data_IF_682528590178
#
_entry.id   IF_682528590178
#
_cell.length_a   1.000
_cell.length_b   1.000
_cell.length_c   1.000
_cell.angle_alpha   90.00
_cell.angle_beta   90.00
_cell.angle_gamma   90.00
#
_symmetry.space_group_name_H-M   'P 1'
#
loop_
_entity.id
_entity.type
_entity.pdbx_description
1 polymer ?
#
# COMPACT_ATOMS: atom_id res chain seq x y z
N UNK A 1 -10.26 -22.08 16.22
CA UNK A 1 -10.71 -22.80 15.85
C UNK A 1 -9.86 -24.18 15.91
N UNK A 2 -8.36 -24.27 16.51
CA UNK A 2 -8.10 -26.00 17.25
C UNK A 2 -8.80 -26.18 18.06
N UNK A 3 -9.46 -25.19 19.23
CA UNK A 3 -10.53 -25.59 19.59
C UNK A 3 -11.61 -25.65 19.26
N UNK A 4 -12.55 -24.92 18.47
CA UNK A 4 -13.30 -25.82 17.72
C UNK A 4 -13.33 -26.91 16.78
N UNK A 5 -12.20 -27.05 16.15
CA UNK A 5 -11.63 -28.45 15.60
C UNK A 5 -11.67 -29.65 16.62
N UNK A 6 -11.65 -29.58 18.03
CA UNK A 6 -11.58 -30.33 18.82
C UNK A 6 -13.07 -31.34 18.74
N UNK A 7 -14.08 -30.50 18.55
CA UNK A 7 -15.58 -31.55 18.42
C UNK A 7 -15.19 -32.37 17.37
N UNK A 8 -15.26 -31.69 16.18
CA UNK A 8 -15.07 -33.27 15.51
C UNK A 8 -14.17 -33.96 15.03
N UNK A 9 -12.86 -33.64 15.71
CA UNK A 9 -11.72 -34.62 16.04
C UNK A 9 -12.15 -35.56 16.80
N UNK A 10 -12.63 -34.61 18.18
CA UNK A 10 -13.08 -36.18 19.11
C UNK A 10 -14.37 -36.86 18.73
N UNK A 11 -15.32 -36.36 17.54
CA UNK A 11 -16.22 -37.89 16.95
C UNK A 11 -15.58 -38.22 16.00
N UNK A 12 -14.71 -38.10 15.84
CA UNK A 12 -13.80 -38.82 14.27
C UNK A 12 -12.99 -40.10 15.33
N UNK A 13 -12.38 -39.58 16.19
CA UNK A 13 -11.38 -40.16 17.03
C UNK A 13 -12.61 -41.10 18.07
N UNK A 14 -13.63 -40.66 18.55
CA UNK A 14 -14.85 -41.94 19.08
C UNK A 14 -15.38 -43.10 18.19
N UNK A 15 -15.61 -42.47 16.98
CA UNK A 15 -15.86 -43.34 15.23
C UNK A 15 -14.75 -44.47 15.57
N UNK A 16 -13.31 -43.62 15.01
CA UNK A 16 -12.35 -44.93 14.86
C UNK A 16 -11.80 -45.67 16.17
N UNK A 17 -12.38 -45.53 17.12
CA UNK A 17 -12.02 -46.11 18.32
C UNK A 17 -13.14 -47.29 18.43
N UNK A 18 -14.62 -46.81 17.98
CA UNK A 18 -15.31 -47.80 17.83
C UNK A 18 -15.20 -48.54 16.88
N UNK A 19 -14.54 -48.41 15.75
CA UNK A 19 -14.33 -49.35 14.56
C UNK A 19 -12.94 -50.24 14.83
N UNK A 20 -12.41 -49.90 15.87
CA UNK A 20 -11.21 -50.68 16.56
C UNK A 20 -11.76 -52.34 17.08
N UNK A 21 -12.99 -51.42 18.01
CA UNK A 21 -13.52 -52.77 18.96
C UNK A 21 -13.69 -54.03 18.09
N UNK A 22 -13.24 -54.90 18.90
CA UNK A 22 -13.55 -56.24 18.61
C UNK A 22 -15.23 -56.72 18.05
N UNK A 23 -15.60 -56.98 17.10
CA UNK A 23 -17.00 -56.73 16.76
C UNK A 23 -16.88 -58.32 16.04
N UNK A 24 -17.74 -59.16 16.16
CA UNK A 24 -17.78 -60.26 15.48
C UNK A 24 -17.78 -60.45 14.07
N UNK A 25 -18.74 -59.19 13.32
CA UNK A 25 -19.51 -59.11 11.95
C UNK A 25 -18.51 -58.28 11.13
N UNK A 26 -18.43 -58.41 10.04
CA UNK A 26 -17.77 -57.25 8.60
C UNK A 26 -17.63 -56.33 8.48
N UNK A 27 -18.77 -55.61 9.60
CA UNK A 27 -19.15 -53.71 8.90
C UNK A 27 -18.47 -52.87 10.19
N UNK A 28 -17.02 -52.69 10.15
CA UNK A 28 -16.64 -52.31 11.24
C UNK A 28 -15.60 -50.63 10.18
N UNK A 29 -15.90 -50.69 8.90
CA UNK A 29 -16.08 -49.51 8.68
C UNK A 29 -16.92 -48.96 8.07
N UNK A 30 -18.44 -49.40 7.96
CA UNK A 30 -19.60 -48.87 7.96
C UNK A 30 -19.37 -47.62 9.10
N UNK A 31 -19.00 -48.09 10.43
CA UNK A 31 -19.23 -47.11 11.55
C UNK A 31 -18.26 -45.53 11.45
N UNK A 32 -16.52 -46.37 11.30
CA UNK A 32 -16.00 -45.15 10.91
C UNK A 32 -16.23 -44.26 9.60
N UNK A 33 -16.93 -45.03 8.39
CA UNK A 33 -17.37 -43.69 7.25
C UNK A 33 -18.82 -43.01 7.75
N UNK A 34 -19.64 -43.83 8.75
CA UNK A 34 -20.87 -43.08 8.93
C UNK A 34 -20.58 -41.42 9.81
N UNK A 35 -19.57 -41.75 10.59
CA UNK A 35 -18.98 -40.61 11.56
C UNK A 35 -18.15 -40.02 10.76
N UNK A 36 -17.37 -40.19 10.08
CA UNK A 36 -16.73 -39.51 9.17
C UNK A 36 -17.95 -38.56 7.52
N UNK A 37 -18.51 -39.34 7.54
CA UNK A 37 -19.76 -38.77 6.94
C UNK A 37 -20.62 -37.71 7.52
N UNK A 38 -20.40 -37.23 8.76
CA UNK A 38 -21.06 -35.98 9.70
C UNK A 38 -19.85 -35.38 10.18
N UNK A 39 -18.87 -35.79 10.66
CA UNK A 39 -17.61 -34.99 10.82
C UNK A 39 -17.04 -33.70 9.75
N UNK A 40 -16.85 -34.73 8.34
CA UNK A 40 -16.26 -33.71 7.56
C UNK A 40 -17.39 -32.32 7.03
N UNK A 41 -18.27 -32.72 6.46
CA UNK A 41 -19.29 -31.62 6.71
C UNK A 41 -19.58 -30.53 7.66
N UNK A 42 -19.56 -30.97 8.95
CA UNK A 42 -19.51 -30.45 10.19
C UNK A 42 -18.06 -29.59 10.41
N UNK A 43 -17.21 -29.95 9.95
CA UNK A 43 -15.38 -29.56 9.60
C UNK A 43 -15.64 -28.57 8.38
N UNK A 44 -16.18 -28.58 7.35
CA UNK A 44 -16.86 -27.96 6.16
C UNK A 44 -17.11 -26.38 6.73
N UNK A 45 -18.48 -26.62 7.52
CA UNK A 45 -18.86 -25.43 8.29
C UNK A 45 -18.16 -24.74 9.62
N UNK A 46 -17.25 -25.21 10.01
CA UNK A 46 -16.73 -24.92 11.16
C UNK A 46 -15.12 -24.51 10.75
N UNK A 47 -14.75 -24.66 9.43
CA UNK A 47 -13.86 -24.58 8.47
C UNK A 47 -12.32 -24.90 9.25
N UNK A 48 -12.14 -25.94 10.02
CA UNK A 48 -11.03 -26.30 10.54
C UNK A 48 -10.53 -27.36 9.65
N UNK A 49 -11.12 -27.61 8.18
CA UNK A 49 -11.32 -28.29 7.39
C UNK A 49 -9.77 -28.90 7.00
N UNK A 50 -8.85 -28.44 7.23
CA UNK A 50 -7.54 -29.19 6.86
C UNK A 50 -6.67 -29.74 8.38
N UNK A 51 -6.94 -29.45 9.82
CA UNK A 51 -6.31 -30.45 10.62
C UNK A 51 -7.43 -31.52 10.32
N UNK A 52 -8.88 -31.50 10.79
CA UNK A 52 -9.83 -32.50 10.87
C UNK A 52 -9.71 -33.55 9.12
N UNK A 53 -9.34 -32.95 8.32
CA UNK A 53 -9.26 -33.74 7.02
C UNK A 53 -7.60 -34.71 6.72
N UNK A 54 -6.74 -34.02 7.78
CA UNK A 54 -5.52 -35.21 8.03
C UNK A 54 -6.07 -35.93 9.41
N UNK A 55 -6.33 -35.37 9.98
CA UNK A 55 -6.44 -36.43 11.61
C UNK A 55 -7.01 -37.67 11.05
N UNK A 56 -8.63 -37.35 9.68
CA UNK A 56 -9.15 -38.63 9.61
C UNK A 56 -8.20 -39.74 8.59
N UNK A 57 -7.14 -38.78 7.74
CA UNK A 57 -6.45 -39.52 7.05
C UNK A 57 -6.00 -40.48 7.82
N UNK A 58 -4.83 -39.80 8.93
CA UNK A 58 -4.30 -40.25 9.79
C UNK A 58 -4.88 -41.48 10.52
N UNK A 59 -5.77 -41.25 11.22
CA UNK A 59 -7.01 -42.41 11.55
C UNK A 59 -7.20 -43.63 11.27
N UNK A 60 -7.61 -43.35 9.32
CA UNK A 60 -7.86 -44.44 8.33
C UNK A 60 -7.00 -45.48 8.54
N UNK A 61 -4.97 -44.81 8.40
CA UNK A 61 -4.35 -45.42 7.89
C UNK A 61 -3.89 -46.07 9.38
N UNK A 62 -4.11 -45.56 10.35
CA UNK A 62 -3.75 -46.06 12.00
C UNK A 62 -4.80 -47.63 11.99
N UNK A 63 -6.01 -47.28 11.81
CA UNK A 63 -6.96 -48.40 11.80
C UNK A 63 -6.24 -49.41 10.54
N UNK A 64 -5.80 -49.14 9.76
CA UNK A 64 -5.17 -50.11 8.41
C UNK A 64 -3.92 -51.23 8.98
N UNK A 65 -3.15 -50.27 10.04
CA UNK A 65 -1.78 -50.59 9.86
C UNK A 65 -2.13 -51.25 11.21
N UNK A 66 -3.19 -50.98 12.29
CA UNK A 66 -3.39 -51.89 13.57
C UNK A 66 -4.34 -53.16 13.00
N UNK A 67 -5.19 -53.36 12.19
CA UNK A 67 -5.72 -54.59 11.31
C UNK A 67 -4.78 -55.65 10.97
N UNK A 68 -3.28 -54.99 10.24
CA UNK A 68 -2.30 -55.90 9.95
C UNK A 68 -1.91 -56.29 10.94
N UNK A 69 -1.44 -55.38 11.84
CA UNK A 69 -0.54 -56.33 12.62
C UNK A 69 -0.90 -57.62 13.31
N UNK A 70 -2.94 -57.02 13.99
CA UNK A 70 -3.37 -58.42 14.92
C UNK A 70 -3.22 -58.25 15.98
N UNK A 71 -2.81 -57.21 16.91
CA UNK A 71 -2.88 -56.87 17.78
C UNK A 71 -4.00 -56.48 19.14
N UNK A 72 -3.83 -56.40 19.99
CA UNK A 72 -5.29 -56.48 21.10
C UNK A 72 -5.57 -54.99 20.95
N UNK A 73 -7.10 -54.87 20.96
CA UNK A 73 -7.70 -53.24 20.92
C UNK A 73 -6.44 -52.32 21.47
N UNK A 74 -5.85 -52.49 22.58
CA UNK A 74 -5.41 -51.69 23.56
C UNK A 74 -4.06 -50.52 23.17
N UNK A 75 -3.61 -51.39 21.95
CA UNK A 75 -2.61 -51.13 20.89
C UNK A 75 -3.10 -49.83 20.38
N UNK A 76 -4.38 -49.83 19.26
CA UNK A 76 -4.79 -48.87 18.77
C UNK A 76 -4.59 -47.61 19.55
N UNK A 77 -4.60 -47.22 20.68
CA UNK A 77 -4.54 -45.79 21.41
C UNK A 77 -3.63 -45.19 20.96
N UNK A 78 -1.67 -45.82 21.16
CA UNK A 78 -0.89 -44.95 20.73
C UNK A 78 -1.01 -44.33 19.67
N UNK A 79 -1.71 -45.49 18.47
CA UNK A 79 -1.48 -44.89 16.89
C UNK A 79 -2.43 -43.80 17.11
N UNK A 80 -3.69 -43.47 17.54
CA UNK A 80 -4.52 -42.74 17.35
C UNK A 80 -3.65 -41.24 18.37
N UNK A 81 -3.56 -41.60 19.37
CA UNK A 81 -2.85 -40.35 19.99
C UNK A 81 -1.39 -40.03 18.77
N UNK A 82 -0.93 -40.62 18.14
CA UNK A 82 -0.20 -39.74 17.36
C UNK A 82 -0.32 -39.33 16.26
N UNK A 83 -1.62 -39.76 15.72
CA UNK A 83 -2.10 -39.05 14.34
C UNK A 83 -2.98 -38.41 15.54
N UNK A 84 -3.22 -37.72 16.17
CA UNK A 84 -3.68 -36.34 16.73
C UNK A 84 -2.42 -35.49 16.61
N UNK A 85 -1.27 -36.08 17.26
CA UNK A 85 -0.27 -35.35 17.66
C UNK A 85 0.36 -34.73 16.55
N UNK A 86 0.71 -35.53 15.63
CA UNK A 86 0.88 -35.36 13.87
C UNK A 86 -0.04 -34.31 13.64
N UNK A 87 -1.22 -34.76 13.00
CA UNK A 87 -2.10 -33.81 12.52
C UNK A 87 -2.50 -31.98 13.00
N UNK A 88 -1.93 -31.88 14.61
CA UNK A 88 -2.25 -30.99 15.02
C UNK A 88 -0.52 -29.93 15.12
N UNK A 89 -0.10 -30.83 15.38
CA UNK A 89 1.85 -30.45 15.21
C UNK A 89 2.17 -29.89 13.85
N UNK A 90 1.81 -30.87 12.48
CA UNK A 90 1.79 -30.20 11.13
C UNK A 90 1.06 -29.06 10.76
N UNK A 91 0.24 -28.62 11.99
CA UNK A 91 -0.98 -27.13 11.48
C UNK A 91 0.08 -26.17 12.03
N UNK A 92 0.40 -26.52 13.41
CA UNK A 92 1.05 -25.54 14.06
C UNK A 92 2.13 -25.11 13.62
N UNK A 93 2.93 -26.56 13.18
CA UNK A 93 4.05 -25.80 12.40
C UNK A 93 4.25 -24.92 11.25
N UNK A 94 2.92 -25.36 10.21
CA UNK A 94 2.53 -24.54 8.89
C UNK A 94 2.73 -22.83 9.66
N UNK A 95 1.72 -22.50 10.94
CA UNK A 95 1.20 -21.38 11.25
C UNK A 95 2.38 -20.89 11.81
N UNK A 96 3.19 -21.57 12.32
CA UNK A 96 4.58 -20.85 13.45
C UNK A 96 5.10 -20.18 12.02
N UNK A 97 5.74 -20.92 10.99
CA UNK A 97 6.41 -20.68 9.58
C UNK A 97 6.16 -19.44 8.63
N UNK A 98 5.01 -19.61 8.90
CA UNK A 98 3.70 -18.57 8.45
C UNK A 98 4.23 -17.19 9.19
N UNK A 99 3.86 -17.24 10.56
CA UNK A 99 4.91 -16.34 11.61
C UNK A 99 6.00 -15.60 11.26
N UNK A 100 6.72 -16.71 10.89
CA UNK A 100 7.90 -15.89 10.99
C UNK A 100 8.47 -16.11 9.81
N UNK A 101 7.55 -16.20 8.53
CA UNK A 101 7.89 -15.69 7.14
C UNK A 101 7.50 -13.95 7.34
N UNK A 102 6.42 -13.31 8.00
CA UNK A 102 5.98 -12.23 8.28
C UNK A 102 6.42 -11.34 8.98
N UNK A 103 6.99 -11.75 10.25
CA UNK A 103 7.61 -10.90 10.99
C UNK A 103 9.05 -9.97 10.74
N UNK A 104 9.73 -10.27 9.42
CA UNK A 104 11.08 -9.95 8.72
C UNK A 104 10.45 -8.80 8.07
N UNK A 105 9.03 -9.16 7.35
CA UNK A 105 8.50 -8.59 6.71
C UNK A 105 7.89 -7.02 7.25
N UNK A 106 7.53 -7.18 8.80
CA UNK A 106 6.99 -6.02 9.52
C UNK A 106 7.71 -4.70 9.91
N UNK A 107 9.05 -6.16 10.08
CA UNK A 107 10.36 -5.15 10.36
C UNK A 107 10.82 -4.13 9.21
N UNK A 108 10.64 -4.93 7.98
CA UNK A 108 11.64 -4.12 7.29
C UNK A 108 9.96 -2.96 6.90
N UNK A 109 9.07 -3.03 6.74
CA UNK A 109 7.95 -2.54 5.90
C UNK A 109 7.41 -1.90 7.28
N UNK A 110 7.79 -1.59 8.43
CA UNK A 110 7.33 -0.91 9.77
C UNK A 110 6.55 0.58 9.38
N UNK A 111 5.77 0.82 10.56
CA UNK A 111 5.22 1.94 10.61
C UNK A 111 6.00 2.99 10.89
N UNK A 112 6.19 4.22 10.08
CA UNK A 112 6.69 5.44 10.27
C UNK A 112 6.07 6.69 10.41
N UNK A 113 6.05 7.18 11.34
CA UNK A 113 5.25 8.65 11.50
C UNK A 113 5.85 9.87 10.91
N UNK A 114 4.61 10.43 9.46
CA UNK A 114 4.95 11.67 9.06
C UNK A 114 5.20 12.77 9.73
N UNK A 115 4.57 12.73 11.41
CA UNK A 115 4.24 13.98 11.85
C UNK A 115 5.40 15.44 12.08
N UNK A 116 6.77 14.85 11.90
CA UNK A 116 7.64 15.43 11.98
C UNK A 116 8.19 15.67 11.00
N UNK A 117 7.81 15.80 9.32
CA UNK A 117 8.81 14.88 8.14
C UNK A 117 7.43 16.32 7.53
N UNK A 118 6.26 16.10 7.61
CA UNK A 118 4.95 17.30 6.82
C UNK A 118 4.12 17.80 8.20
N UNK A 119 4.59 19.69 7.98
CA UNK A 119 3.71 19.81 8.78
C UNK A 119 2.16 20.39 8.25
N UNK A 120 1.02 20.40 9.46
CA UNK A 120 0.04 20.53 8.74
C UNK A 120 -0.19 22.13 7.85
N UNK A 121 -1.07 21.96 6.90
CA UNK A 121 -1.33 23.01 6.26
C UNK A 121 -1.93 24.09 7.14
N UNK A 122 -1.62 25.76 6.85
CA UNK A 122 -1.84 26.71 7.72
C UNK A 122 -3.35 27.40 7.51
N UNK A 123 -4.38 26.37 7.44
CA UNK A 123 -5.70 26.42 6.53
C UNK A 123 -5.98 27.90 5.36
N UNK A 124 -6.62 27.53 4.54
CA UNK A 124 -6.68 28.45 3.20
C UNK A 124 -7.88 28.09 2.97
N UNK A 125 -8.36 29.35 1.92
CA UNK A 125 -9.30 28.50 1.02
C UNK A 125 -9.20 27.62 0.30
N UNK A 126 -9.83 26.58 0.41
CA UNK A 126 -10.09 25.33 -0.31
C UNK A 126 -10.04 25.59 -1.71
N UNK A 127 -9.90 25.64 -2.99
CA UNK A 127 -9.91 25.91 -3.63
C UNK A 127 -10.97 24.91 -4.41
N UNK A 128 -11.81 25.96 -5.05
CA UNK A 128 -13.45 25.01 -5.33
C UNK A 128 -13.05 24.35 -7.07
N UNK A 129 -11.90 24.35 -7.25
CA UNK A 129 -11.71 23.27 -8.61
C UNK A 129 -11.87 21.67 -8.90
N UNK A 130 -11.97 21.10 -9.53
CA UNK A 130 -12.10 19.85 -9.35
C UNK A 130 -11.14 19.08 -9.24
N UNK A 131 -10.47 18.48 -8.53
CA UNK A 131 -9.32 17.67 -8.22
C UNK A 131 -9.42 15.70 -8.90
N UNK A 132 -10.24 15.95 -9.50
CA UNK A 132 -10.86 14.61 -9.65
C UNK A 132 -9.92 13.72 -10.52
N UNK A 133 -8.48 14.22 -11.27
CA UNK A 133 -7.90 13.54 -11.86
C UNK A 133 -6.38 13.00 -10.59
N UNK A 134 -6.68 13.51 -9.61
CA UNK A 134 -5.89 13.15 -8.41
C UNK A 134 -6.42 12.00 -7.40
N UNK A 135 -7.89 11.86 -7.26
CA UNK A 135 -8.41 11.19 -7.10
C UNK A 135 -8.97 10.02 -7.35
N UNK A 136 -9.06 10.20 -8.48
CA UNK A 136 -9.43 8.94 -9.61
C UNK A 136 -8.42 7.84 -9.08
N UNK A 137 -6.65 7.89 -9.52
CA UNK A 137 -5.83 6.80 -9.21
C UNK A 137 -6.42 5.65 -7.87
N UNK A 138 -6.90 6.70 -6.84
CA UNK A 138 -7.04 6.19 -5.57
C UNK A 138 -7.61 4.70 -5.51
N UNK A 139 -9.22 4.91 -6.33
CA UNK A 139 -10.09 3.60 -6.34
C UNK A 139 -9.32 2.86 -6.95
N UNK A 140 -8.06 2.49 -7.71
CA UNK A 140 -7.59 1.38 -8.01
C UNK A 140 -6.24 0.75 -7.11
N UNK A 141 -6.58 0.64 -5.66
CA UNK A 141 -5.98 0.34 -4.71
C UNK A 141 -4.31 -0.38 -4.97
N UNK A 142 -3.49 -0.45 -5.15
CA UNK A 142 -2.30 -1.15 -5.73
C UNK A 142 -2.72 -2.52 -4.76
N UNK A 143 -2.58 -3.54 -5.43
CA UNK A 143 -2.25 -5.01 -4.64
C UNK A 143 -1.47 -4.48 -3.56
N UNK A 144 0.15 -4.02 -3.86
CA UNK A 144 0.64 -3.53 -2.81
C UNK A 144 0.10 -2.83 -1.41
N UNK A 145 -0.54 -1.72 -1.81
CA UNK A 145 -1.40 -1.10 -0.66
C UNK A 145 -2.17 -2.12 0.30
N UNK A 146 -2.99 -3.04 -0.69
CA UNK A 146 -3.74 -3.86 -0.01
C UNK A 146 -2.86 -4.88 0.66
N UNK A 147 -2.09 -5.34 0.55
CA UNK A 147 -0.76 -6.65 0.92
C UNK A 147 -0.49 -5.65 2.30
N UNK A 148 0.02 -4.35 2.05
CA UNK A 148 0.74 -3.53 2.91
C UNK A 148 -0.53 -3.04 4.30
N UNK A 149 -1.64 -3.16 4.31
CA UNK A 149 -2.92 -3.19 4.55
C UNK A 149 -2.90 -4.17 5.49
N UNK A 150 -2.59 -5.41 4.93
CA UNK A 150 -3.43 -6.63 5.37
C UNK A 150 -2.06 -7.66 6.81
N UNK A 151 -0.45 -6.70 6.02
CA UNK A 151 0.30 -6.84 6.74
C UNK A 151 0.75 -6.18 8.34
N UNK A 152 -0.54 -5.12 8.26
CA UNK A 152 -0.07 -4.13 9.41
C UNK A 152 -1.94 -4.01 10.55
N UNK A 153 -2.93 -4.06 9.63
CA UNK A 153 -4.03 -4.05 10.57
C UNK A 153 -4.64 -5.07 10.49
N UNK A 154 -4.56 -6.00 9.10
CA UNK A 154 -4.72 -7.58 9.78
C UNK A 154 -4.25 -8.02 10.27
N UNK A 155 -3.57 -7.69 11.65
CA UNK A 155 -2.99 -8.27 12.37
C UNK A 155 -4.05 -8.99 13.78
N UNK A 156 -4.85 -7.87 13.37
CA UNK A 156 -6.39 -8.49 14.45
C UNK A 156 -7.13 -8.92 13.49
N UNK A 157 -7.33 -9.24 11.98
CA UNK A 157 -8.13 -9.90 11.64
C UNK A 157 -7.12 -11.13 11.42
N UNK A 158 -5.84 -11.61 11.55
CA UNK A 158 -5.29 -12.37 11.63
C UNK A 158 -4.84 -13.34 12.49
N UNK A 159 -5.75 -12.64 14.15
CA UNK A 159 -5.71 -12.69 15.12
C UNK A 159 -7.23 -13.81 15.29
N UNK A 160 -8.20 -12.77 14.72
CA UNK A 160 -9.42 -13.42 14.67
C UNK A 160 -9.78 -14.21 13.26
N UNK A 161 -8.63 -14.50 12.35
CA UNK A 161 -8.62 -15.55 11.33
C UNK A 161 -7.76 -16.86 11.14
N UNK A 162 -6.49 -16.52 12.48
CA UNK A 162 -5.66 -17.20 12.17
C UNK A 162 -6.05 -18.82 11.93
N UNK A 163 -5.08 -19.89 11.76
CA UNK A 163 -5.27 -21.07 12.09
C UNK A 163 -5.86 -21.66 12.98
N UNK A 164 -6.98 -21.64 13.31
CA UNK A 164 -7.55 -20.88 14.67
C UNK A 164 -9.12 -20.67 14.58
N UNK A 165 -9.10 -19.07 14.01
CA UNK A 165 -10.38 -18.84 14.15
C UNK A 165 -11.50 -17.72 13.56
N UNK A 166 -11.53 -18.30 12.16
CA UNK A 166 -12.37 -17.60 11.60
C UNK A 166 -12.34 -18.57 10.09
N UNK A 167 -13.28 -17.61 8.98
CA UNK A 167 -13.90 -17.66 7.89
C UNK A 167 -13.32 -17.68 6.72
N UNK A 168 -12.32 -17.14 6.43
CA UNK A 168 -11.49 -16.36 5.49
C UNK A 168 -10.30 -17.39 4.72
N UNK A 169 -11.26 -18.32 4.22
CA UNK A 169 -10.41 -18.84 2.54
C UNK A 169 -11.50 -18.26 1.42
N UNK A 170 -11.99 -17.39 1.98
CA UNK A 170 -11.71 -16.70 0.05
C UNK A 170 -10.18 -16.38 -0.17
N UNK A 171 -10.60 -17.49 -1.13
CA UNK A 171 -9.47 -17.64 -2.13
C UNK A 171 -8.81 -16.88 -2.68
N UNK A 172 -7.16 -17.05 -2.66
CA UNK A 172 -6.46 -15.84 -3.49
C UNK A 172 -6.00 -14.82 -3.10
N UNK A 173 -6.43 -14.10 -2.20
CA UNK A 173 -5.72 -13.32 -1.02
C UNK A 173 -4.33 -13.89 -1.35
N UNK A 174 -3.22 -12.87 -2.40
CA UNK A 174 -1.71 -13.28 -2.31
C UNK A 174 -1.06 -12.79 -0.74
N UNK A 175 -0.75 -14.17 -0.32
CA UNK A 175 0.09 -14.00 1.06
C UNK A 175 1.01 -12.64 0.71
N UNK A 176 1.15 -11.43 2.00
CA UNK A 176 1.97 -10.88 1.75
C UNK A 176 3.71 -11.35 1.70
N UNK A 177 4.23 -11.00 0.65
CA UNK A 177 6.12 -11.37 0.47
C UNK A 177 6.12 -10.19 -0.10
N UNK A 178 7.93 -10.37 -0.06
CA UNK A 178 8.71 -9.36 -0.34
C UNK A 178 8.66 -8.38 -1.81
N UNK A 179 8.44 -9.77 -2.77
CA UNK A 179 8.25 -9.03 -4.07
C UNK A 179 6.92 -8.27 -4.31
N UNK A 180 6.22 -8.67 -3.64
CA UNK A 180 4.37 -7.83 -3.76
C UNK A 180 4.88 -6.64 -2.96
N UNK A 181 5.28 -6.36 -2.28
CA UNK A 181 4.97 -5.10 -1.37
C UNK A 181 6.66 -4.03 -1.21
N UNK A 182 6.99 -4.93 -2.21
CA UNK A 182 8.33 -4.18 -2.61
C UNK A 182 7.62 -2.82 -3.68
N UNK A 183 8.04 -1.32 -3.45
CA UNK A 183 7.56 -0.85 -4.62
C UNK A 183 8.46 -0.85 -5.73
N UNK A 184 8.36 -0.89 -6.67
CA UNK A 184 9.15 -0.66 -8.07
C UNK A 184 10.15 0.15 -7.84
N UNK A 185 11.59 0.14 -8.23
CA UNK A 185 12.88 1.27 -7.59
C UNK A 185 12.33 2.34 -8.33
N UNK A 186 12.04 3.67 -7.97
CA UNK A 186 12.09 4.32 -8.79
C UNK A 186 13.47 5.43 -9.04
N UNK A 187 13.83 5.51 -10.61
CA UNK A 187 15.24 5.38 -10.41
C UNK A 187 14.97 7.47 -9.94
N UNK A 188 16.73 7.53 -10.02
CA UNK A 188 16.90 8.83 -9.41
C UNK A 188 16.10 9.98 -10.18
N UNK A 189 16.05 11.16 -9.35
CA UNK A 189 15.11 12.60 -10.17
C UNK A 189 16.33 12.68 -11.31
N UNK A 190 16.21 13.00 -12.53
CA UNK A 190 16.95 13.37 -13.37
C UNK A 190 17.63 14.85 -13.09
N UNK A 191 18.53 14.98 -14.11
CA UNK A 191 19.13 16.01 -13.98
C UNK A 191 18.00 17.33 -14.53
N UNK A 192 18.29 18.67 -14.18
CA UNK A 192 17.56 19.63 -14.92
C UNK A 192 18.33 19.96 -16.68
N UNK A 193 17.19 19.87 -17.48
CA UNK A 193 17.79 20.39 -18.59
C UNK A 193 18.28 21.72 -18.66
N UNK A 194 18.46 22.66 -18.12
CA UNK A 194 19.22 24.05 -18.46
C UNK A 194 19.14 24.38 -16.40
N UNK A 195 20.71 25.22 -16.48
CA UNK A 195 20.68 25.90 -15.22
C UNK A 195 19.72 27.07 -15.03
N UNK A 196 20.01 27.81 -13.64
CA UNK A 196 19.28 28.59 -12.98
C UNK A 196 18.82 29.67 -14.03
N UNK A 197 18.26 30.32 -14.42
CA UNK A 197 17.73 31.20 -15.26
C UNK A 197 18.28 32.81 -14.51
N UNK A 198 18.04 33.87 -15.02
CA UNK A 198 17.49 35.17 -14.12
C UNK A 198 16.58 35.27 -13.61
N UNK A 199 16.61 35.72 -12.56
CA UNK A 199 15.05 36.42 -11.92
C UNK A 199 14.68 36.93 -13.24
N UNK A 200 13.03 36.76 -12.82
CA UNK A 200 12.43 37.81 -13.37
C UNK A 200 11.72 39.25 -12.96
N UNK A 201 11.93 40.42 -13.53
CA UNK A 201 11.38 41.65 -12.72
C UNK A 201 9.68 41.99 -13.30
N UNK A 202 8.82 42.28 -12.75
CA UNK A 202 7.37 42.33 -13.33
C UNK A 202 7.08 43.23 -14.62
N UNK A 203 8.25 44.05 -14.60
CA UNK A 203 8.48 45.01 -15.73
C UNK A 203 8.42 44.25 -17.19
N UNK A 204 9.42 42.77 -17.37
CA UNK A 204 9.49 42.42 -18.07
C UNK A 204 8.71 41.21 -18.17
N UNK A 205 7.70 41.20 -17.70
CA UNK A 205 6.67 39.82 -18.01
C UNK A 205 5.14 39.99 -19.33
N UNK A 206 5.22 39.50 -20.03
CA UNK A 206 3.93 39.76 -20.44
C UNK A 206 2.59 38.43 -20.00
N UNK A 207 1.42 39.05 -18.89
CA UNK A 207 1.19 38.34 -18.47
C UNK A 207 -0.37 37.79 -19.46
N UNK A 208 -0.33 38.68 -20.24
CA UNK A 208 -1.69 38.68 -21.74
C UNK A 208 -0.85 37.22 -22.16
N UNK A 209 -0.74 36.64 -21.39
CA UNK A 209 -0.23 35.27 -22.07
C UNK A 209 -1.84 33.88 -22.89
N UNK A 210 -1.81 33.97 -24.43
CA UNK A 210 -2.54 33.04 -24.85
C UNK A 210 -3.58 31.81 -24.05
N UNK A 211 -4.86 32.18 -23.57
CA UNK A 211 -5.17 30.64 -23.30
C UNK A 211 -5.39 29.59 -23.60
N UNK A 212 -4.71 28.77 -24.34
CA UNK A 212 -3.93 27.95 -25.54
C UNK A 212 -2.78 27.59 -24.23
N UNK A 213 -1.82 28.23 -24.38
CA UNK A 213 -0.54 28.13 -23.73
C UNK A 213 -1.04 27.51 -22.45
N UNK A 214 -1.61 28.74 -21.10
CA UNK A 214 -2.16 28.64 -19.99
C UNK A 214 -2.74 27.06 -19.41
N UNK A 215 -3.53 26.44 -20.56
CA UNK A 215 -4.46 25.23 -20.51
C UNK A 215 -3.07 24.29 -20.68
N UNK A 216 -2.32 24.41 -21.96
CA UNK A 216 -0.87 23.64 -22.15
C UNK A 216 -0.09 23.43 -20.97
N UNK A 217 -0.08 24.39 -20.36
CA UNK A 217 0.98 24.71 -19.22
C UNK A 217 0.60 23.71 -18.01
N UNK A 218 -0.99 23.78 -17.64
CA UNK A 218 -2.04 23.28 -16.44
C UNK A 218 -1.71 22.07 -16.63
N UNK A 219 -1.66 21.24 -18.14
CA UNK A 219 -1.53 19.80 -18.07
C UNK A 219 -0.58 19.56 -17.52
N UNK A 220 0.03 20.14 -18.58
CA UNK A 220 1.95 19.48 -18.28
C UNK A 220 1.87 19.64 -17.06
N UNK A 221 1.22 20.47 -15.72
CA UNK A 221 1.82 20.37 -14.71
C UNK A 221 1.11 19.50 -13.78
N UNK A 222 -0.64 19.29 -14.25
CA UNK A 222 -1.08 18.06 -14.04
C UNK A 222 -0.31 16.45 -13.83
N UNK A 223 -0.03 16.43 -14.84
CA UNK A 223 0.89 15.26 -15.53
C UNK A 223 2.21 15.14 -14.33
N UNK A 224 2.45 16.37 -14.43
CA UNK A 224 4.23 16.15 -13.88
C UNK A 224 3.48 16.00 -12.22
N UNK A 225 2.67 16.31 -11.86
CA UNK A 225 2.28 16.52 -10.37
C UNK A 225 2.00 15.19 -9.96
N UNK A 226 1.22 14.21 -10.98
CA UNK A 226 0.98 12.49 -10.95
C UNK A 226 2.18 11.88 -10.87
N UNK A 227 3.17 11.87 -11.42
CA UNK A 227 4.41 11.92 -11.50
C UNK A 227 5.24 12.05 -10.22
N UNK A 228 5.45 13.19 -9.70
CA UNK A 228 5.75 13.98 -8.02
C UNK A 228 5.22 12.43 -7.31
N UNK A 229 3.79 12.55 -6.81
CA UNK A 229 2.91 12.33 -6.18
C UNK A 229 3.40 11.12 -6.07
N UNK A 230 2.81 10.13 -6.96
CA UNK A 230 3.32 8.66 -6.91
C UNK A 230 2.39 7.55 -5.93
N UNK A 231 1.25 7.93 -6.95
CA UNK A 231 0.01 6.79 -5.80
C UNK A 231 0.48 5.75 -5.40
N UNK A 232 0.97 4.97 -6.12
CA UNK A 232 1.44 3.61 -6.49
C UNK A 232 2.90 3.63 -4.55
N UNK A 233 3.50 4.52 -4.50
CA UNK A 233 4.64 4.43 -3.87
C UNK A 233 4.32 5.03 -2.31
N UNK A 234 2.34 5.50 -2.47
CA UNK A 234 2.03 6.23 -0.70
C UNK A 234 2.31 4.37 0.14
N UNK A 235 2.35 3.46 -0.21
CA UNK A 235 2.58 3.05 0.60
C UNK A 235 1.06 3.10 1.25
N UNK A 236 0.42 1.78 2.96
CA UNK A 236 -0.64 1.98 3.62
C UNK A 236 -0.25 2.92 4.70
N UNK A 237 -1.44 4.04 4.69
CA UNK A 237 -1.43 5.10 5.64
C UNK A 237 -2.88 4.71 6.12
N UNK A 238 -2.42 3.92 7.65
CA UNK A 238 -3.58 4.03 8.91
C UNK A 238 -3.76 5.55 9.38
N UNK A 239 -2.71 6.30 9.65
CA UNK A 239 -2.62 7.50 10.51
C UNK A 239 -1.63 8.06 9.79
N UNK A 240 -1.14 9.86 10.13
CA UNK A 240 -0.30 10.22 9.61
C UNK A 240 0.90 9.86 10.56
N UNK A 241 0.88 8.83 11.95
CA UNK A 241 1.47 8.73 12.68
C UNK A 241 2.54 7.25 12.16
N UNK A 242 1.61 6.54 11.41
CA UNK A 242 1.62 5.24 11.44
C UNK A 242 1.14 5.09 9.80
N UNK A 243 2.64 5.05 8.80
CA UNK A 243 2.42 5.04 7.31
C UNK A 243 3.78 3.88 6.88
N UNK A 244 3.14 2.86 6.47
CA UNK A 244 4.23 1.50 5.95
C UNK A 244 4.50 1.56 4.52
N UNK A 245 5.54 1.36 4.37
CA UNK A 245 6.12 1.15 3.25
C UNK A 245 5.88 2.36 2.25
N UNK A 246 5.93 3.58 2.26
CA UNK A 246 6.10 4.72 2.04
C UNK A 246 7.54 5.54 1.48
N UNK A 247 7.43 5.67 0.17
CA UNK A 247 8.42 6.17 -1.17
C UNK A 247 8.20 7.78 -0.80
N UNK A 248 8.99 8.87 -0.85
CA UNK A 248 9.06 10.19 -0.67
C UNK A 248 8.70 10.32 -2.18
N UNK A 249 7.94 11.48 -2.55
CA UNK A 249 7.48 12.04 -3.67
C UNK A 249 9.01 12.90 -4.00
N UNK A 250 8.96 12.45 -5.19
CA UNK A 250 10.39 13.05 -6.49
C UNK A 250 9.70 12.66 -7.93
N UNK A 251 10.24 13.64 -8.73
CA UNK A 251 10.04 13.33 -10.31
C UNK A 251 10.57 12.32 -10.30
N UNK A 252 10.25 11.20 -11.12
CA UNK A 252 11.21 10.21 -11.93
C UNK A 252 11.51 10.92 -13.66
N UNK A 253 11.28 11.76 -14.31
CA UNK A 253 11.17 11.90 -15.77
C UNK A 253 10.88 13.83 -15.76
N UNK A 254 11.17 14.40 -16.42
CA UNK A 254 10.95 15.61 -17.00
C UNK A 254 9.74 15.96 -17.50
N UNK A 255 8.86 17.02 -16.52
CA UNK A 255 7.77 17.03 -17.48
C UNK A 255 7.40 17.25 -19.10
N UNK A 256 7.13 17.02 -19.46
CA UNK A 256 6.88 17.12 -21.06
C UNK A 256 5.27 16.70 -21.39
N UNK A 257 4.67 17.66 -22.41
CA UNK A 257 3.39 17.68 -22.89
C UNK A 257 3.39 18.18 -24.50
N UNK A 258 2.38 18.12 -25.10
CA UNK A 258 2.52 18.96 -26.54
C UNK A 258 3.30 19.65 -27.20
N UNK A 259 2.85 20.78 -26.63
CA UNK A 259 3.67 22.17 -26.78
C UNK A 259 4.68 22.15 -25.78
N UNK A 260 4.78 22.16 -24.66
CA UNK A 260 6.02 22.97 -23.78
C UNK A 260 6.61 21.13 -23.11
N UNK A 261 7.75 21.66 -22.93
CA UNK A 261 8.57 20.97 -22.07
C UNK A 261 8.93 21.47 -20.95
N UNK A 262 9.15 20.75 -19.91
CA UNK A 262 9.84 21.60 -18.77
C UNK A 262 11.95 21.89 -18.87
N UNK A 263 12.12 22.76 -18.80
CA UNK A 263 13.48 22.86 -18.69
C UNK A 263 14.10 23.15 -17.78
N UNK A 264 13.52 23.51 -16.79
CA UNK A 264 13.74 23.89 -15.69
C UNK A 264 12.34 23.26 -14.29
N UNK A 265 12.50 22.91 -13.55
CA UNK A 265 11.26 22.67 -12.09
C UNK A 265 11.93 22.96 -11.08
N UNK A 266 11.23 24.32 -10.20
CA UNK A 266 11.56 24.26 -8.83
C UNK A 266 10.75 23.91 -7.72
N UNK A 267 10.51 23.22 -6.81
CA UNK A 267 9.86 23.25 -5.29
C UNK A 267 9.57 24.42 -4.77
N UNK A 268 8.36 24.93 -4.84
CA UNK A 268 8.02 25.98 -3.64
C UNK A 268 7.36 25.69 -2.27
N UNK A 269 8.22 25.91 -1.35
CA UNK A 269 7.80 25.46 -0.16
C UNK A 269 7.02 26.64 0.77
N UNK A 270 6.16 26.31 1.31
CA UNK A 270 4.95 27.11 1.73
C UNK A 270 4.57 26.34 2.96
N UNK A 271 5.02 25.22 3.95
CA UNK A 271 4.22 24.97 4.85
C UNK A 271 5.24 24.90 6.18
N UNK A 272 6.56 24.50 5.78
CA UNK A 272 7.56 24.43 6.73
C UNK A 272 8.38 26.03 7.29
N UNK A 273 8.70 26.90 6.26
CA UNK A 273 9.08 28.48 6.78
C UNK A 273 7.96 29.17 6.89
N UNK A 274 8.27 30.39 7.96
CA UNK A 274 7.11 31.06 8.22
C UNK A 274 7.11 31.98 6.32
N UNK A 275 8.10 32.49 5.38
CA UNK A 275 7.56 33.20 4.07
C UNK A 275 8.17 31.87 2.74
N UNK A 276 7.31 31.96 2.19
CA UNK A 276 7.50 31.16 0.71
C UNK A 276 9.03 31.49 0.75
N UNK A 277 9.83 30.12 0.19
CA UNK A 277 10.89 29.89 0.05
C UNK A 277 10.75 28.84 -1.40
N UNK A 278 11.75 28.74 -2.54
CA UNK A 278 11.98 28.02 -3.48
C UNK A 278 13.49 27.49 -3.36
N UNK A 279 13.43 25.80 -3.41
CA UNK A 279 14.24 25.33 -3.39
C UNK A 279 15.01 25.08 -4.73
N UNK A 280 16.10 25.72 -5.08
CA UNK A 280 16.84 25.30 -5.67
C UNK A 280 17.97 24.24 -6.47
N UNK A 281 17.34 23.64 -7.31
CA UNK A 281 18.94 22.19 -7.08
C UNK A 281 18.88 22.30 -8.51
N UNK A 282 20.22 21.13 -9.26
CA UNK A 282 20.62 20.77 -10.14
C UNK A 282 19.59 19.67 -10.96
N UNK A 283 19.16 18.39 -9.94
CA UNK A 283 17.90 17.77 -10.03
C UNK A 283 16.58 18.35 -10.31
N UNK A 284 15.04 17.26 -10.57
CA UNK A 284 14.33 17.53 -10.63
C UNK A 284 14.02 17.18 -9.20
N UNK A 285 12.75 17.93 -8.36
CA UNK A 285 12.31 17.82 -7.09
C UNK A 285 12.20 16.68 -6.87
N UNK A 286 13.05 16.40 -5.69
CA UNK A 286 12.46 15.11 -4.31
C UNK A 286 12.60 15.67 -3.06
N UNK A 287 11.12 14.86 -2.34
CA UNK A 287 11.60 15.30 -0.69
C UNK A 287 12.59 14.75 -0.02
N UNK A 288 12.86 13.75 -0.36
CA UNK A 288 14.46 13.26 0.14
C UNK A 288 15.61 14.21 0.59
N UNK A 289 15.78 15.16 -0.29
CA UNK A 289 16.77 15.62 -0.68
C UNK A 289 16.72 17.44 0.23
N UNK A 290 15.26 17.78 0.62
CA UNK A 290 14.96 18.77 0.86
C UNK A 290 15.29 19.39 2.36
N UNK A 291 15.88 18.01 3.28
CA UNK A 291 15.71 18.59 4.50
C UNK A 291 16.80 19.73 4.75
N UNK A 292 17.87 19.64 4.13
CA UNK A 292 19.28 20.06 4.31
C UNK A 292 19.47 21.39 2.74
N UNK A 293 18.50 21.18 2.00
CA UNK A 293 18.28 21.97 0.58
C UNK A 293 18.47 23.01 1.22
N UNK A 294 19.23 23.90 0.43
CA UNK A 294 19.11 25.13 0.16
C UNK A 294 18.14 25.90 -0.44
N UNK A 295 18.16 27.27 -0.02
CA UNK A 295 16.84 28.38 -0.45
C UNK A 295 17.17 29.41 -0.31
N UNK A 296 16.05 29.86 -1.43
CA UNK A 296 16.32 31.26 -1.77
C UNK A 296 14.87 31.94 -1.71
N UNK A 297 14.58 33.23 -1.32
CA UNK A 297 13.59 34.17 -1.51
C UNK A 297 12.69 33.74 -3.24
N UNK A 298 11.63 33.63 -3.34
CA UNK A 298 10.92 33.86 -4.33
C UNK A 298 11.12 35.11 -5.30
N UNK A 299 10.97 35.02 -6.78
CA UNK A 299 11.53 36.00 -7.60
C UNK A 299 10.36 36.75 -7.31
N UNK A 300 10.03 37.98 -8.11
CA UNK A 300 8.73 38.41 -8.64
C UNK A 300 7.83 37.96 -9.35
N UNK A 301 8.36 36.85 -10.20
CA UNK A 301 7.27 36.42 -10.53
C UNK A 301 6.68 35.01 -9.81
N UNK A 302 7.62 34.90 -9.29
CA UNK A 302 7.28 33.37 -8.44
C UNK A 302 6.34 34.13 -7.11
N UNK A 303 6.95 35.34 -6.92
CA UNK A 303 5.55 35.79 -5.75
C UNK A 303 4.40 35.89 -6.50
N UNK A 304 4.04 36.86 -7.33
CA UNK A 304 3.14 36.90 -8.17
C UNK A 304 2.06 35.47 -8.33
N UNK A 305 2.37 34.39 -8.48
CA UNK A 305 2.22 32.89 -8.71
C UNK A 305 1.84 32.20 -7.62
N UNK A 306 2.46 32.53 -6.72
CA UNK A 306 2.20 32.02 -5.34
C UNK A 306 0.92 32.75 -5.05
N UNK A 307 1.17 34.03 -4.99
CA UNK A 307 -0.24 34.99 -4.46
C UNK A 307 -1.46 34.47 -5.38
N UNK A 308 -1.84 34.21 -6.85
CA UNK A 308 -2.35 33.68 -7.61
C UNK A 308 -2.87 32.15 -7.17
N UNK A 309 -2.62 31.50 -7.04
CA UNK A 309 -2.11 29.76 -6.02
C UNK A 309 -3.14 29.79 -4.50
N UNK A 310 -2.74 31.08 -3.73
CA UNK A 310 -3.35 31.32 -2.45
C UNK A 310 -4.82 32.09 -2.73
N UNK A 311 -5.00 32.58 -3.58
CA UNK A 311 -6.56 32.97 -3.85
C UNK A 311 -7.29 32.02 -4.00
N UNK A 312 -6.70 30.57 -4.36
CA UNK A 312 -7.37 29.29 -5.16
C UNK A 312 -7.21 29.40 -6.71
N UNK A 313 -6.19 29.56 -7.08
CA UNK A 313 -6.57 29.40 -8.63
C UNK A 313 -5.31 28.26 -9.12
N UNK A 314 -5.34 27.88 -10.16
CA UNK A 314 -4.90 26.09 -10.55
C UNK A 314 -3.57 27.03 -10.72
N UNK A 315 -3.13 28.04 -11.50
CA UNK A 315 -1.93 28.04 -11.29
C UNK A 315 -1.68 29.71 -11.93
N UNK A 316 -0.31 30.02 -12.65
CA UNK A 316 -0.19 31.55 -13.04
C UNK A 316 1.10 31.53 -14.04
N UNK A 317 0.70 31.63 -15.27
CA UNK A 317 1.29 31.91 -16.50
C UNK A 317 1.87 33.60 -16.71
N UNK A 318 3.25 33.51 -17.41
CA UNK A 318 3.95 34.36 -17.91
C UNK A 318 4.94 34.10 -18.92
N UNK A 319 5.02 35.22 -19.68
CA UNK A 319 5.85 35.01 -21.04
C UNK A 319 6.85 35.94 -21.01
N UNK A 320 8.11 35.74 -21.27
CA UNK A 320 9.50 36.23 -21.98
C UNK A 320 9.87 36.31 -23.62
N UNK A 321 9.86 36.44 -24.31
CA UNK A 321 10.24 36.14 -25.17
C UNK A 321 9.27 34.63 -25.91
N UNK A 322 10.81 33.65 -25.80
CA UNK A 322 10.42 32.25 -26.36
C UNK A 322 10.16 31.98 -24.73
N UNK A 323 10.34 31.87 -23.37
CA UNK A 323 10.69 31.41 -22.64
C UNK A 323 8.66 31.76 -21.83
N UNK A 324 8.78 30.75 -21.47
CA UNK A 324 6.95 30.42 -20.40
C UNK A 324 7.49 30.34 -19.45
N UNK A 325 7.36 31.18 -18.23
CA UNK A 325 6.78 30.54 -16.59
C UNK A 325 5.60 29.76 -16.61
N UNK A 326 6.00 29.04 -15.65
CA UNK A 326 4.61 28.72 -14.83
C UNK A 326 4.19 28.26 -13.28
N UNK A 327 4.01 28.97 -12.80
CA UNK A 327 3.38 28.35 -11.16
C UNK A 327 2.41 27.40 -10.95
N UNK A 328 2.39 26.58 -10.63
CA UNK A 328 1.37 25.60 -10.46
C UNK A 328 1.03 24.75 -9.28
N UNK A 329 -0.08 25.16 -8.65
CA UNK A 329 -0.59 24.71 -7.25
C UNK A 329 -0.24 23.69 -6.70
N UNK A 330 0.12 22.75 -5.73
CA UNK A 330 0.20 21.93 -4.97
C UNK A 330 -0.73 21.54 -4.46
N UNK A 331 -1.83 21.38 -4.48
CA UNK A 331 -3.15 21.09 -3.64
C UNK A 331 -3.15 19.96 -2.98
N UNK A 332 -3.76 19.26 -1.86
CA UNK A 332 -4.16 18.12 -0.94
C UNK A 332 -5.34 17.29 -1.97
N UNK A 333 -5.16 16.44 -2.88
CA UNK A 333 -6.16 15.09 -2.95
C UNK A 333 -6.61 14.90 -1.43
N UNK A 334 -7.74 13.78 -1.58
CA UNK A 334 -8.59 12.92 -0.49
C UNK A 334 -7.60 12.48 0.11
N UNK A 335 -6.37 11.31 -0.39
CA UNK A 335 -5.09 10.56 -1.05
C UNK A 335 -3.93 11.34 0.35
N UNK A 336 -3.93 12.69 -0.11
CA UNK A 336 -3.00 13.59 0.67
C UNK A 336 -3.28 14.00 1.71
N UNK A 337 -4.67 13.89 2.33
CA UNK A 337 -4.82 14.49 3.80
C UNK A 337 -4.66 13.48 4.64
N UNK A 338 -4.43 12.44 4.68
CA UNK A 338 -4.00 10.95 5.73
C UNK A 338 -2.93 11.57 6.27
N UNK A 339 -1.89 11.88 5.33
CA UNK A 339 -0.31 12.06 5.54
C UNK A 339 -0.45 13.64 5.93
N UNK A 340 -0.91 14.75 5.16
CA UNK A 340 -0.52 16.24 5.21
C UNK A 340 -1.21 16.63 6.45
N UNK A 341 -2.32 16.10 6.59
CA UNK A 341 -3.43 16.46 7.84
C UNK A 341 -4.25 17.57 6.90
N UNK A 342 -5.30 18.77 7.37
CA UNK A 342 -5.66 19.86 6.92
C UNK A 342 -6.96 19.08 6.37
N UNK A 343 -7.37 20.35 4.99
CA UNK A 343 -8.89 19.55 4.35
C UNK A 343 -8.28 19.38 2.74
N UNK A 344 -8.89 18.71 1.94
CA UNK A 344 -9.26 19.04 0.48
C UNK A 344 -9.40 20.05 -0.06
N UNK A 345 -8.37 20.37 -0.46
CA UNK A 345 -7.67 21.14 -1.77
C UNK A 345 -7.24 22.47 -0.94
N UNK A 346 -6.55 22.08 0.39
CA UNK A 346 -5.89 22.60 1.34
C UNK A 346 -4.34 22.90 -0.05
N UNK A 347 -3.87 24.36 0.44
CA UNK A 347 -2.57 24.83 -0.66
C UNK A 347 -1.06 23.81 0.15
N UNK A 348 -0.80 22.93 -0.67
CA UNK A 348 0.61 22.32 0.30
C UNK A 348 1.82 22.85 -0.40
N UNK A 349 1.99 23.50 -1.49
CA UNK A 349 2.87 24.06 -2.24
C UNK A 349 2.68 24.43 -3.72
N UNK A 350 3.78 24.55 -4.17
CA UNK A 350 3.97 25.06 -5.62
C UNK A 350 5.29 24.53 -6.06
N UNK A 351 4.89 24.13 -7.86
CA UNK A 351 6.50 24.17 -8.51
C UNK A 351 5.91 25.67 -9.53
N UNK A 352 7.28 25.91 -9.27
CA UNK A 352 7.67 26.89 -10.68
C UNK A 352 8.47 26.18 -11.94
N UNK A 353 7.75 26.43 -12.96
CA UNK A 353 8.38 25.89 -13.83
C UNK A 353 9.11 27.03 -15.01
N UNK A 354 10.33 26.83 -15.75
CA UNK A 354 10.67 27.40 -17.00
C UNK A 354 10.42 26.51 -18.12
N UNK A 355 9.46 26.71 -19.37
CA UNK A 355 9.04 26.33 -20.41
C UNK A 355 9.89 26.35 -21.73
N UNK A 356 10.44 25.83 -22.06
CA UNK A 356 10.13 25.43 -23.56
C UNK A 356 9.36 24.83 -24.92
N UNK A 357 9.10 25.66 -26.21
CA UNK A 357 8.42 24.91 -26.99
C UNK A 357 8.86 23.60 -27.30
N UNK A 358 8.26 22.98 -27.23
CA UNK A 358 8.88 21.94 -27.65
C UNK A 358 8.82 21.21 -29.59
N UNK A 359 10.27 21.02 -29.70
CA UNK A 359 10.50 21.29 -31.16
C UNK A 359 9.94 20.12 -32.07
N UNK A 360 9.27 20.10 -32.90
CA UNK A 360 8.87 19.11 -33.72
C UNK A 360 9.85 18.57 -34.63
N UNK A 361 10.52 17.57 -34.62
CA UNK A 361 12.13 17.19 -35.29
C UNK A 361 11.59 17.55 -36.64
#
# INVERSE_FOLDING_TARGET
>A
MLYFSFIPAALLLAGAHAAARPIPQPVRWLRFGGWSAFALPMSLFCLSTPVVARLFVLLAVALVAWQLTRRRVRWFLPYSLAAVAVAYGLSFWWAWQDHDALTPLRERYRFESMVDRVPEPRGGNPAGEPLTDLDRPYLRSSQRVRLLWQLHDETVLDFVNRPGFGIGRIGHFTKPSEDNLKAEPRPDPPPQPESPGPAWSLGEVQFAVPLHDHTAASRLHADGLLDFVNPDGSGYVRSRREVAGFLPHAFSRVPEGREWRAVRVELVGLLKHAEPVVYPSDRLPAMADLKDAPTRAPDAFEAAGIDAVRRGEAGFVGRRGDEVRYVGAVRSAEACVKCHGGERGDLLGAFSYRLRPVRVP
#
